data_IF_060136249218
#
_entry.id   IF_060136249218
#
_cell.length_a   1.000
_cell.length_b   1.000
_cell.length_c   1.000
_cell.angle_alpha   90.00
_cell.angle_beta   90.00
_cell.angle_gamma   90.00
#
_symmetry.space_group_name_H-M   'P 1'
#
loop_
_entity.id
_entity.type
_entity.pdbx_description
1 polymer ?
#
# COMPACT_ATOMS: atom_id res chain seq x y z
N UNK A 1 -22.76 14.04 70.78
CA UNK A 1 -21.35 13.73 70.43
C UNK A 1 -21.56 13.30 68.29
N UNK A 2 -22.11 13.89 68.17
CA UNK A 2 -22.77 14.30 66.40
C UNK A 2 -21.95 15.50 65.83
N UNK A 3 -21.26 15.54 65.43
CA UNK A 3 -20.33 16.59 64.80
C UNK A 3 -18.93 16.87 64.47
N UNK A 4 -18.71 16.20 63.57
CA UNK A 4 -17.43 15.82 62.55
C UNK A 4 -17.22 15.54 61.45
N UNK A 5 -18.51 15.25 60.83
CA UNK A 5 -18.77 14.75 59.08
C UNK A 5 -19.13 14.74 58.05
N UNK A 6 -19.14 16.60 58.29
CA UNK A 6 -19.73 17.42 57.12
C UNK A 6 -18.72 18.40 56.30
N UNK A 7 -17.46 18.15 56.49
CA UNK A 7 -16.25 19.58 56.23
C UNK A 7 -15.42 18.52 55.12
N UNK A 8 -15.63 17.28 55.27
CA UNK A 8 -14.72 16.60 54.20
C UNK A 8 -14.93 16.75 52.53
N UNK A 9 -16.36 16.75 52.42
CA UNK A 9 -17.01 16.39 50.96
C UNK A 9 -16.55 17.81 50.00
N UNK A 10 -16.76 18.98 50.55
CA UNK A 10 -16.84 20.01 50.38
C UNK A 10 -15.42 20.91 49.14
N UNK A 11 -14.10 20.06 50.07
CA UNK A 11 -13.10 20.45 49.50
C UNK A 11 -12.24 19.45 48.43
N UNK A 12 -12.93 17.83 47.74
CA UNK A 12 -12.84 17.11 47.03
C UNK A 12 -13.38 17.88 45.58
N UNK A 13 -14.62 18.05 45.54
CA UNK A 13 -15.46 19.08 44.20
C UNK A 13 -14.89 19.90 43.66
N UNK A 14 -14.07 20.45 44.18
CA UNK A 14 -13.37 22.14 43.75
C UNK A 14 -12.06 21.45 42.74
N UNK A 15 -11.20 20.50 42.86
CA UNK A 15 -10.28 20.14 41.87
C UNK A 15 -10.48 19.17 40.77
N UNK A 16 -11.82 19.11 40.44
CA UNK A 16 -12.17 18.64 39.04
C UNK A 16 -12.87 18.87 38.38
N UNK A 17 -12.32 20.43 38.47
CA UNK A 17 -13.25 21.57 36.97
C UNK A 17 -11.44 22.35 36.42
N UNK A 18 -10.16 21.82 36.59
CA UNK A 18 -8.93 22.46 36.21
C UNK A 18 -8.19 21.76 35.45
N UNK A 19 -9.04 20.49 34.81
CA UNK A 19 -7.74 19.89 33.75
C UNK A 19 -8.70 19.30 32.55
N UNK A 20 -8.95 19.93 31.65
CA UNK A 20 -9.41 19.59 30.73
C UNK A 20 -9.43 20.83 29.48
N UNK A 21 -7.94 21.70 29.44
CA UNK A 21 -7.63 22.61 28.01
C UNK A 21 -6.34 21.35 27.49
N UNK A 22 -6.77 20.30 26.86
CA UNK A 22 -6.20 20.09 25.62
C UNK A 22 -5.95 21.43 24.50
N UNK A 23 -4.69 22.01 24.78
CA UNK A 23 -4.24 23.07 24.16
C UNK A 23 -3.82 21.91 23.06
N UNK A 24 -4.33 22.25 21.75
CA UNK A 24 -4.25 21.23 20.66
C UNK A 24 -2.67 21.88 20.14
N UNK A 25 -1.24 21.44 20.82
CA UNK A 25 0.06 21.81 20.53
C UNK A 25 -0.56 21.71 18.29
N UNK A 26 -0.65 23.09 18.03
CA UNK A 26 -0.22 23.02 16.43
C UNK A 26 1.23 22.59 16.84
N UNK A 27 1.70 21.57 16.25
CA UNK A 27 3.06 21.41 15.29
C UNK A 27 3.47 22.19 14.61
N UNK A 28 3.74 23.37 15.40
CA UNK A 28 4.84 24.48 14.08
C UNK A 28 5.63 23.80 13.53
N UNK A 29 5.04 23.06 12.09
CA UNK A 29 6.71 22.97 11.22
C UNK A 29 7.53 23.63 11.10
N UNK A 30 8.60 23.53 11.60
CA UNK A 30 10.06 24.69 11.73
C UNK A 30 9.67 25.01 10.10
N UNK A 31 9.95 26.39 10.47
CA UNK A 31 10.43 27.37 9.07
C UNK A 31 11.08 26.23 8.18
N UNK A 32 10.44 25.83 6.81
CA UNK A 32 12.12 25.46 5.92
C UNK A 32 12.62 26.28 5.69
N UNK A 33 14.08 25.68 6.04
CA UNK A 33 15.17 27.32 5.63
C UNK A 33 15.02 27.30 4.29
N UNK A 34 15.23 29.21 4.11
CA UNK A 34 14.82 29.51 2.65
C UNK A 34 15.49 29.50 1.75
N UNK A 35 14.85 28.58 0.09
CA UNK A 35 15.38 27.94 -0.57
C UNK A 35 16.90 29.25 -0.70
N UNK A 36 17.97 28.41 -0.34
CA UNK A 36 19.21 29.02 -0.72
C UNK A 36 18.95 28.63 -2.04
N UNK A 37 19.87 29.69 -2.70
CA UNK A 37 19.73 30.31 -3.90
C UNK A 37 20.92 29.00 -4.32
N UNK A 38 20.48 28.07 -5.21
CA UNK A 38 21.00 26.75 -5.56
C UNK A 38 21.73 27.50 -7.06
N UNK A 39 22.77 27.24 -7.31
CA UNK A 39 23.47 27.67 -8.20
C UNK A 39 23.56 26.41 -9.37
N UNK A 40 22.92 26.22 -10.39
CA UNK A 40 23.31 25.09 -11.38
C UNK A 40 24.27 25.02 -11.81
N UNK A 41 25.44 23.89 -11.79
CA UNK A 41 26.84 24.47 -12.19
C UNK A 41 27.05 22.88 -13.55
N UNK A 42 27.53 23.40 -14.66
CA UNK A 42 28.55 22.54 -15.34
C UNK A 42 29.53 21.90 -14.68
N UNK A 43 29.46 20.94 -14.25
CA UNK A 43 31.22 20.94 -13.22
C UNK A 43 32.28 19.75 -14.19
N UNK A 44 31.78 19.24 -15.31
CA UNK A 44 32.39 18.72 -16.15
C UNK A 44 31.78 18.41 -17.76
N UNK A 45 32.49 18.44 -18.49
CA UNK A 45 32.64 18.21 -20.10
C UNK A 45 33.92 18.14 -20.77
N UNK A 46 33.47 17.60 -22.07
CA UNK A 46 34.74 17.47 -23.19
C UNK A 46 34.96 18.58 -23.86
N UNK A 47 33.78 18.92 -23.96
CA UNK A 47 33.76 20.63 -24.95
C UNK A 47 32.70 21.61 -23.88
N UNK A 48 32.82 22.60 -24.06
CA UNK A 48 31.91 23.89 -23.47
C UNK A 48 31.93 24.94 -24.24
N UNK A 49 30.93 25.40 -24.75
CA UNK A 49 30.56 26.61 -25.59
C UNK A 49 29.33 27.16 -24.39
N UNK A 50 29.85 28.99 -24.77
CA UNK A 50 28.84 29.64 -24.05
C UNK A 50 28.43 30.92 -25.21
N UNK A 51 27.10 30.98 -25.23
CA UNK A 51 26.74 32.23 -26.46
C UNK A 51 25.63 33.18 -25.52
N UNK A 52 25.88 34.54 -25.66
CA UNK A 52 24.91 35.37 -25.02
C UNK A 52 24.32 35.63 -26.34
N UNK A 53 22.80 35.51 -25.67
CA UNK A 53 21.80 35.86 -26.83
C UNK A 53 21.56 37.09 -26.84
N UNK A 54 21.04 37.76 -25.09
CA UNK A 54 20.82 39.15 -25.27
C UNK A 54 21.58 39.37 -23.55
N UNK A 55 21.24 40.63 -23.32
CA UNK A 55 21.62 41.63 -21.91
C UNK A 55 21.91 40.45 -21.30
N UNK A 56 20.13 39.55 -21.02
CA UNK A 56 19.81 39.30 -20.10
C UNK A 56 19.89 37.55 -20.23
N UNK A 57 20.17 37.05 -21.59
CA UNK A 57 20.13 35.86 -21.76
C UNK A 57 21.63 35.29 -22.32
N UNK A 58 21.96 34.20 -21.27
CA UNK A 58 22.92 33.05 -21.93
C UNK A 58 23.03 31.57 -21.91
N UNK A 59 22.86 31.09 -22.64
CA UNK A 59 23.29 29.75 -23.22
C UNK A 59 24.42 29.12 -23.33
N UNK A 60 24.37 28.06 -21.91
CA UNK A 60 25.55 27.01 -21.98
C UNK A 60 25.62 26.12 -22.95
N UNK A 61 26.23 25.03 -23.38
CA UNK A 61 26.13 23.85 -24.01
C UNK A 61 27.54 23.28 -23.79
N UNK A 62 27.43 22.15 -23.15
CA UNK A 62 28.03 21.43 -22.92
C UNK A 62 27.71 20.03 -23.50
N UNK A 63 29.21 19.06 -24.24
CA UNK A 63 28.72 17.99 -24.95
C UNK A 63 30.10 16.81 -24.25
N UNK A 64 29.99 15.43 -24.07
CA UNK A 64 30.67 14.58 -23.96
C UNK A 64 30.97 14.57 -22.47
N UNK A 65 30.55 13.41 -21.73
CA UNK A 65 30.56 12.91 -20.45
C UNK A 65 29.99 14.29 -19.67
N UNK A 66 28.88 15.23 -20.14
CA UNK A 66 28.61 16.67 -19.13
C UNK A 66 28.18 15.74 -17.68
N UNK A 67 28.68 16.44 -16.65
CA UNK A 67 28.02 16.51 -15.32
C UNK A 67 27.92 17.86 -14.73
N UNK A 68 26.10 18.11 -14.46
CA UNK A 68 25.72 19.20 -13.92
C UNK A 68 25.23 19.06 -12.85
N UNK A 69 25.95 19.74 -11.23
CA UNK A 69 25.34 19.69 -9.67
C UNK A 69 24.28 20.70 -9.70
N UNK A 70 23.18 20.11 -8.91
CA UNK A 70 22.21 21.38 -8.20
C UNK A 70 22.56 20.59 -6.35
N UNK A 71 23.02 21.24 -6.12
CA UNK A 71 22.65 20.98 -4.59
C UNK A 71 23.71 19.20 -4.38
N UNK A 72 22.54 18.34 -3.63
CA UNK A 72 22.45 17.12 -3.08
C UNK A 72 22.78 16.08 -4.63
N UNK A 73 22.12 16.57 -5.89
CA UNK A 73 21.75 15.76 -7.20
C UNK A 73 22.37 16.35 -8.05
N UNK A 74 23.28 15.31 -8.66
CA UNK A 74 23.89 15.01 -9.72
C UNK A 74 23.51 14.60 -11.03
N UNK A 75 23.42 14.94 -11.78
CA UNK A 75 22.96 14.75 -13.38
C UNK A 75 24.30 14.74 -14.39
N UNK A 76 23.75 13.24 -14.81
CA UNK A 76 24.91 12.65 -15.65
C UNK A 76 24.32 12.77 -17.30
N UNK A 77 24.92 12.99 -18.29
CA UNK A 77 24.52 12.90 -19.64
C UNK A 77 25.28 13.06 -20.86
N UNK A 78 25.14 12.55 -21.88
CA UNK A 78 25.94 12.49 -23.33
C UNK A 78 26.38 14.23 -23.51
N UNK A 79 25.08 15.32 -23.38
CA UNK A 79 25.12 16.46 -23.68
C UNK A 79 24.12 17.03 -22.90
N UNK A 80 24.47 18.57 -22.97
CA UNK A 80 23.39 19.51 -22.03
C UNK A 80 23.06 21.00 -22.60
N UNK A 81 22.36 21.39 -22.76
CA UNK A 81 22.18 22.97 -22.72
C UNK A 81 21.51 23.35 -21.80
N UNK A 82 22.23 24.75 -21.18
CA UNK A 82 21.57 25.34 -20.06
C UNK A 82 21.13 26.46 -20.26
N UNK A 83 20.46 27.33 -19.89
CA UNK A 83 19.76 28.52 -19.99
C UNK A 83 20.05 29.18 -18.49
N UNK A 84 21.05 29.96 -18.66
CA UNK A 84 20.85 30.70 -17.47
C UNK A 84 19.86 31.71 -16.91
N UNK A 85 18.90 32.52 -17.63
CA UNK A 85 17.89 33.21 -17.42
C UNK A 85 17.01 32.63 -16.98
N UNK A 86 16.58 31.31 -17.37
CA UNK A 86 15.21 30.74 -16.88
C UNK A 86 15.80 29.44 -15.59
N UNK A 87 16.65 29.13 -15.79
CA UNK A 87 17.46 27.90 -14.91
C UNK A 87 16.82 26.90 -15.48
N UNK A 88 16.91 26.60 -16.74
CA UNK A 88 16.44 25.34 -17.21
C UNK A 88 17.31 24.51 -17.69
N UNK A 89 17.49 23.17 -17.67
CA UNK A 89 18.70 22.42 -18.16
C UNK A 89 17.56 21.71 -19.55
N UNK A 90 18.66 21.37 -20.54
CA UNK A 90 17.70 19.82 -21.38
C UNK A 90 19.01 19.24 -21.32
N UNK A 91 19.02 18.04 -21.14
CA UNK A 91 20.31 17.21 -21.60
C UNK A 91 19.38 16.23 -21.92
N UNK A 92 20.60 15.34 -22.65
CA UNK A 92 20.50 14.83 -23.90
C UNK A 92 21.35 13.09 -23.53
N UNK A 93 20.60 11.89 -24.41
CA UNK A 93 21.52 10.66 -24.25
C UNK A 93 22.33 10.47 -22.63
N UNK A 94 21.96 8.96 -22.45
CA UNK A 94 22.24 8.23 -20.93
C UNK A 94 22.01 9.40 -20.02
N UNK A 95 21.29 9.89 -19.57
CA UNK A 95 20.63 10.54 -18.84
C UNK A 95 20.45 10.19 -17.40
N UNK A 96 21.46 10.11 -16.48
CA UNK A 96 21.23 9.44 -14.90
C UNK A 96 21.12 10.97 -13.72
N UNK A 97 20.03 10.82 -13.27
CA UNK A 97 20.11 11.96 -12.09
C UNK A 97 20.19 11.21 -10.58
N UNK A 98 20.92 11.44 -10.29
CA UNK A 98 21.23 10.97 -8.83
C UNK A 98 20.73 11.99 -7.52
N UNK A 99 19.63 11.44 -6.66
CA UNK A 99 19.28 12.12 -5.89
C UNK A 99 19.56 11.91 -5.03
N UNK A 100 20.57 12.43 -3.88
CA UNK A 100 21.42 12.26 -2.68
C UNK A 100 21.68 10.52 -2.43
N UNK A 101 22.00 9.97 -3.56
CA UNK A 101 22.10 8.74 -3.51
C UNK A 101 21.04 7.61 -3.12
N UNK A 102 20.01 8.15 -3.09
CA UNK A 102 18.87 7.35 -2.52
C UNK A 102 17.72 7.12 -3.95
N UNK A 103 17.92 8.12 -4.64
CA UNK A 103 16.85 7.58 -5.82
C UNK A 103 18.02 8.18 -7.55
N UNK A 104 17.66 6.66 -8.11
CA UNK A 104 18.24 6.90 -9.23
C UNK A 104 17.15 7.07 -10.40
N UNK A 105 17.25 7.65 -11.38
CA UNK A 105 16.61 7.74 -12.12
C UNK A 105 17.72 8.16 -13.97
N UNK A 106 16.94 6.97 -14.81
CA UNK A 106 17.50 6.94 -16.02
C UNK A 106 16.72 7.57 -17.14
N UNK A 107 17.31 8.13 -18.43
CA UNK A 107 16.51 8.04 -19.25
C UNK A 107 17.13 8.60 -20.06
N UNK A 108 16.19 8.88 -21.89
CA UNK A 108 17.34 9.49 -22.93
C UNK A 108 16.92 10.68 -22.96
N UNK A 109 16.34 11.78 -22.64
CA UNK A 109 15.84 12.97 -22.54
C UNK A 109 15.70 13.44 -21.25
N UNK A 110 16.13 14.87 -20.65
CA UNK A 110 15.35 15.12 -19.40
C UNK A 110 15.34 16.80 -19.73
N UNK A 111 14.04 17.42 -19.35
CA UNK A 111 14.43 18.73 -18.58
C UNK A 111 14.11 18.72 -17.80
N UNK A 112 14.38 19.68 -17.13
CA UNK A 112 15.27 20.39 -15.74
C UNK A 112 14.47 21.56 -14.96
N UNK A 113 13.66 21.67 -14.61
CA UNK A 113 13.53 23.84 -14.04
C UNK A 113 13.87 23.26 -12.75
N UNK A 114 15.10 24.26 -12.71
CA UNK A 114 16.08 24.12 -11.59
C UNK A 114 15.08 25.21 -10.38
N UNK A 115 14.49 25.85 -10.67
CA UNK A 115 13.87 27.20 -9.64
C UNK A 115 12.20 26.36 -9.24
N UNK A 116 11.95 25.29 -9.75
CA UNK A 116 11.22 24.43 -9.06
C UNK A 116 11.35 22.84 -8.93
N UNK A 117 12.57 22.98 -9.46
CA UNK A 117 13.36 21.51 -9.12
C UNK A 117 12.33 20.62 -9.96
N UNK A 118 11.52 20.54 -10.55
CA UNK A 118 10.63 19.50 -11.13
C UNK A 118 11.73 18.60 -12.63
N UNK A 119 12.13 17.48 -12.66
CA UNK A 119 12.42 17.17 -13.48
C UNK A 119 11.51 16.40 -14.63
N UNK A 120 11.48 16.47 -15.73
CA UNK A 120 10.25 15.93 -16.91
C UNK A 120 10.99 15.00 -17.61
N UNK A 121 11.09 13.55 -17.78
CA UNK A 121 12.15 12.59 -18.41
C UNK A 121 11.28 12.09 -19.30
N UNK A 122 11.99 11.44 -20.43
CA UNK A 122 11.27 10.99 -21.40
C UNK A 122 11.73 9.65 -22.08
N UNK A 123 11.73 9.03 -22.39
CA UNK A 123 12.39 7.41 -23.64
C UNK A 123 12.56 6.49 -22.42
N UNK A 124 12.43 5.78 -22.40
CA UNK A 124 13.29 4.74 -21.27
C UNK A 124 13.56 5.12 -19.92
N UNK A 125 12.44 5.55 -19.13
CA UNK A 125 12.93 6.11 -18.20
C UNK A 125 12.79 4.92 -16.97
N UNK A 126 13.74 5.21 -15.96
CA UNK A 126 13.39 3.79 -15.07
C UNK A 126 14.37 4.39 -13.81
N UNK A 127 13.30 4.94 -12.69
CA UNK A 127 13.40 5.29 -11.39
C UNK A 127 13.59 4.06 -10.74
N UNK A 128 15.24 4.02 -9.64
CA UNK A 128 14.77 3.25 -8.68
C UNK A 128 15.55 3.94 -7.36
N UNK A 129 14.50 3.25 -6.19
CA UNK A 129 15.25 3.33 -4.93
C UNK A 129 16.00 2.42 -3.94
N UNK A 130 16.95 1.43 -4.76
CA UNK A 130 17.12 0.42 -4.36
C UNK A 130 16.27 -1.31 -4.00
N UNK A 131 14.68 -0.55 -3.76
CA UNK A 131 13.89 -1.95 -3.41
C UNK A 131 13.29 -1.76 -4.64
N UNK A 132 12.85 -0.96 -5.30
CA UNK A 132 11.65 -0.91 -6.21
C UNK A 132 12.19 -0.51 -7.82
N UNK A 133 11.69 -0.80 -8.97
CA UNK A 133 12.05 0.12 -10.30
C UNK A 133 10.79 0.37 -10.54
N UNK A 134 10.47 1.30 -10.91
CA UNK A 134 9.68 1.65 -12.39
C UNK A 134 10.03 2.46 -13.40
N UNK A 135 9.03 1.82 -14.32
CA UNK A 135 9.64 1.88 -16.10
C UNK A 135 8.48 2.17 -16.65
N UNK A 136 8.77 3.47 -17.14
CA UNK A 136 7.87 4.15 -17.97
C UNK A 136 8.55 5.37 -19.35
N UNK A 137 7.77 5.48 -20.33
CA UNK A 137 8.33 6.23 -20.87
C UNK A 137 7.89 7.79 -20.71
N UNK A 138 7.28 8.06 -19.79
CA UNK A 138 7.01 9.84 -19.39
C UNK A 138 7.06 9.73 -18.28
N UNK A 139 7.55 10.45 -17.69
CA UNK A 139 7.94 11.11 -15.87
C UNK A 139 8.41 12.50 -15.79
N UNK A 140 7.25 12.88 -14.86
CA UNK A 140 7.60 14.27 -14.13
C UNK A 140 8.22 13.56 -12.39
N UNK A 141 9.14 14.46 -11.98
CA UNK A 141 9.47 14.04 -10.96
C UNK A 141 10.01 15.36 -10.37
N UNK A 142 9.53 15.45 -9.20
CA UNK A 142 9.66 16.99 -8.06
C UNK A 142 10.29 16.50 -7.22
N UNK A 143 11.92 16.70 -7.29
CA UNK A 143 12.53 16.81 -6.94
C UNK A 143 12.89 17.54 -5.09
N UNK A 144 11.99 17.92 -4.63
CA UNK A 144 11.53 19.15 -3.80
C UNK A 144 10.94 17.82 -2.86
N UNK A 145 9.69 17.66 -3.71
CA UNK A 145 8.11 16.98 -2.60
C UNK A 145 9.05 15.33 -2.67
N UNK A 146 9.94 14.58 -3.25
CA UNK A 146 9.77 13.81 -3.97
C UNK A 146 9.09 12.74 -4.66
N UNK A 147 8.02 13.53 -5.15
CA UNK A 147 6.99 12.89 -5.96
C UNK A 147 7.26 12.53 -7.44
N UNK A 148 6.71 11.45 -7.81
CA UNK A 148 7.36 11.10 -9.04
C UNK A 148 5.57 10.88 -9.70
N UNK A 149 5.59 11.19 -10.77
CA UNK A 149 4.12 11.05 -11.76
C UNK A 149 4.41 10.05 -13.25
N UNK A 150 3.61 9.32 -13.57
CA UNK A 150 3.68 8.72 -14.75
C UNK A 150 2.41 8.75 -15.50
N UNK A 151 2.56 8.76 -16.72
CA UNK A 151 0.74 8.67 -17.67
C UNK A 151 1.17 7.76 -18.82
N UNK A 152 0.48 7.83 -18.97
CA UNK A 152 0.14 6.70 -20.40
C UNK A 152 1.03 5.14 -20.14
N UNK A 153 1.03 4.50 -18.94
CA UNK A 153 1.45 3.01 -18.53
C UNK A 153 2.92 3.63 -18.56
N UNK A 154 2.94 2.70 -16.89
CA UNK A 154 3.89 2.61 -16.21
C UNK A 154 3.81 0.80 -15.79
N UNK A 155 5.08 0.62 -15.07
CA UNK A 155 5.50 -0.83 -14.99
C UNK A 155 6.37 -0.84 -12.96
N UNK A 156 6.13 -1.51 -12.30
CA UNK A 156 6.64 -1.47 -11.21
C UNK A 156 7.14 -2.42 -10.90
N UNK A 157 8.11 -3.03 -10.50
CA UNK A 157 8.73 -4.40 -10.16
C UNK A 157 9.58 -4.29 -8.79
N UNK A 158 8.96 -5.37 -7.97
CA UNK A 158 9.37 -5.31 -6.28
C UNK A 158 9.32 -6.81 -6.19
N UNK A 159 10.97 -7.09 -6.33
CA UNK A 159 11.14 -8.56 -6.02
C UNK A 159 10.85 -9.20 -7.36
N UNK A 160 10.15 -10.14 -6.99
CA UNK A 160 8.81 -10.93 -7.90
C UNK A 160 7.38 -10.53 -8.44
N UNK A 161 6.98 -9.65 -8.08
CA UNK A 161 6.04 -8.94 -8.15
C UNK A 161 5.86 -7.92 -9.31
N UNK A 162 5.01 -7.61 -10.43
CA UNK A 162 5.27 -7.19 -10.97
C UNK A 162 3.70 -6.36 -11.18
N UNK A 163 3.58 -5.06 -11.17
CA UNK A 163 2.71 -3.83 -11.42
C UNK A 163 2.49 -3.09 -12.21
N UNK A 164 1.49 -2.55 -13.15
CA UNK A 164 1.16 -2.32 -14.55
C UNK A 164 0.22 -1.77 -13.86
N UNK A 165 0.06 -0.13 -14.66
CA UNK A 165 -1.16 0.81 -14.98
C UNK A 165 -0.72 1.55 -15.59
N UNK A 166 -2.36 2.61 -16.00
CA UNK A 166 -2.20 3.27 -16.90
C UNK A 166 -1.01 4.90 -16.36
N UNK A 167 -1.74 5.06 -15.10
CA UNK A 167 -1.20 6.28 -14.29
C UNK A 167 -0.58 5.76 -12.94
N UNK A 168 0.25 6.62 -12.48
CA UNK A 168 0.90 6.31 -11.37
C UNK A 168 1.54 7.14 -10.42
N UNK A 169 1.65 7.47 -8.95
CA UNK A 169 2.06 8.65 -8.54
C UNK A 169 3.02 7.79 -7.38
N UNK A 170 4.21 7.96 -7.55
CA UNK A 170 5.19 7.33 -6.28
C UNK A 170 5.85 8.54 -5.24
N UNK A 171 5.49 8.34 -4.25
CA UNK A 171 5.92 9.12 -3.28
C UNK A 171 7.00 8.63 -2.43
N UNK A 172 8.07 9.31 -2.59
CA UNK A 172 9.39 8.73 -2.08
C UNK A 172 9.67 8.74 -0.76
N UNK A 173 8.70 9.71 0.17
CA UNK A 173 8.73 9.55 1.54
C UNK A 173 8.21 8.51 2.30
N UNK A 174 6.78 7.68 1.76
CA UNK A 174 5.91 7.08 2.55
C UNK A 174 6.56 5.54 1.64
N UNK A 175 6.86 5.44 0.57
CA UNK A 175 7.79 4.29 -0.21
C UNK A 175 5.85 3.94 -0.88
N UNK A 176 4.90 4.79 -1.28
CA UNK A 176 3.71 4.46 -1.67
C UNK A 176 3.74 4.49 -3.23
N UNK A 177 3.03 3.86 -3.81
CA UNK A 177 2.95 3.91 -5.26
C UNK A 177 1.20 4.09 -5.46
N UNK A 178 0.65 4.66 -6.24
CA UNK A 178 -0.68 5.26 -5.93
C UNK A 178 -0.60 4.69 -7.76
N UNK A 179 -1.43 3.23 -7.45
CA UNK A 179 -1.66 3.15 -9.56
C UNK A 179 -3.18 3.34 -9.72
N UNK A 180 -3.53 3.69 -11.46
CA UNK A 180 -4.80 4.61 -11.72
C UNK A 180 -4.66 3.46 -12.98
N UNK A 181 -6.39 3.02 -12.88
CA UNK A 181 -6.47 2.78 -14.16
C UNK A 181 -6.08 1.61 -15.39
N UNK A 182 -6.75 0.64 -15.42
CA UNK A 182 -6.06 -0.86 -15.25
C UNK A 182 -5.15 -1.78 -14.88
N UNK A 183 -4.86 -1.37 -12.95
CA UNK A 183 -4.33 -1.89 -12.36
C UNK A 183 -3.96 -3.74 -12.39
N UNK A 184 -3.11 -3.98 -12.69
CA UNK A 184 -2.81 -5.27 -12.79
C UNK A 184 -1.31 -5.72 -12.40
N UNK A 185 -1.76 -6.22 -11.15
CA UNK A 185 -0.26 -6.99 -10.07
C UNK A 185 -0.37 -8.53 -9.94
N UNK A 186 0.83 -8.51 -10.69
CA UNK A 186 1.09 -10.35 -10.66
C UNK A 186 2.48 -10.37 -9.60
N UNK A 187 1.72 -11.31 -9.11
CA UNK A 187 2.53 -11.87 -8.17
C UNK A 187 2.94 -13.45 -7.86
N UNK A 188 4.08 -13.75 -7.62
CA UNK A 188 4.26 -15.66 -7.95
C UNK A 188 2.79 -16.35 -7.21
N UNK A 189 1.93 -16.01 -6.35
CA UNK A 189 0.83 -16.44 -5.54
C UNK A 189 -0.24 -15.86 -5.97
N UNK A 190 -0.72 -14.23 -6.53
CA UNK A 190 -1.45 -13.67 -6.45
C UNK A 190 -1.73 -13.07 -7.61
N UNK A 191 -2.38 -13.02 -8.44
CA UNK A 191 -3.02 -12.09 -10.16
C UNK A 191 -4.50 -10.78 -9.52
N UNK A 192 -3.76 -9.98 -9.56
CA UNK A 192 -4.69 -8.62 -8.61
C UNK A 192 -5.13 -7.76 -9.65
N UNK A 193 -6.61 -7.72 -10.27
CA UNK A 193 -7.13 -6.64 -11.29
C UNK A 193 -7.96 -5.81 -10.50
N UNK A 194 -7.46 -4.46 -10.73
CA UNK A 194 -8.89 -3.28 -10.32
C UNK A 194 -8.42 -1.91 -11.06
N UNK A 195 -9.65 -1.03 -10.45
CA UNK A 195 -9.30 0.26 -11.37
C UNK A 195 -8.34 0.72 -10.62
N UNK A 196 -7.92 1.01 -9.04
CA UNK A 196 -7.02 1.58 -8.50
C UNK A 196 -6.84 1.03 -7.13
N UNK A 197 -5.49 1.06 -7.16
CA UNK A 197 -4.48 0.15 -6.06
C UNK A 197 -3.41 1.34 -4.92
N UNK A 198 -3.41 1.25 -4.13
CA UNK A 198 -2.32 1.96 -2.93
C UNK A 198 -1.59 0.80 -3.02
N UNK A 199 0.00 0.81 -3.04
CA UNK A 199 0.79 -0.11 -2.68
C UNK A 199 2.03 0.33 -2.19
N UNK A 200 2.08 -0.24 -0.78
CA UNK A 200 3.56 -0.16 -0.57
C UNK A 200 4.73 -0.92 -0.37
N UNK A 201 5.69 -0.11 -1.33
CA UNK A 201 6.94 -1.27 -1.90
C UNK A 201 8.20 -1.44 -0.74
N UNK A 202 8.29 -1.11 0.34
CA UNK A 202 8.75 -1.29 1.94
C UNK A 202 8.08 -2.69 2.22
N UNK A 203 6.28 -2.64 2.61
CA UNK A 203 5.88 -3.98 3.49
C UNK A 203 5.19 -4.52 3.05
N UNK A 204 5.08 -4.36 1.50
CA UNK A 204 4.53 -4.90 0.19
C UNK A 204 2.60 -5.40 0.63
N UNK A 205 2.12 -4.59 1.15
CA UNK A 205 0.99 -3.97 1.28
C UNK A 205 0.26 -3.69 0.12
N UNK A 206 -0.87 -4.30 -0.29
CA UNK A 206 -1.88 -3.84 -1.09
C UNK A 206 -2.58 -3.50 -0.51
N UNK A 207 -3.40 -1.66 -0.46
CA UNK A 207 -4.68 -1.23 0.19
C UNK A 207 -5.46 -1.10 -1.73
N UNK A 208 -6.92 -2.00 -1.38
CA UNK A 208 -7.51 -1.71 -2.08
C UNK A 208 -8.51 -0.28 -2.09
N UNK A 209 -8.69 0.32 -3.11
CA UNK A 209 -10.02 1.61 -2.97
C UNK A 209 -10.51 1.52 -4.33
N UNK A 210 -10.95 0.83 -5.20
CA UNK A 210 -12.16 -0.02 -5.96
C UNK A 210 -12.17 -1.32 -6.20
N UNK A 211 -13.14 -1.69 -6.71
CA UNK A 211 -13.35 -3.08 -7.41
C UNK A 211 -12.51 -4.20 -7.29
N UNK A 212 -12.50 -4.71 -6.95
CA UNK A 212 -10.65 -5.67 -7.16
C UNK A 212 -11.39 -7.17 -7.15
N UNK A 213 -10.63 -7.78 -8.15
CA UNK A 213 -10.71 -8.82 -8.36
C UNK A 213 -9.39 -9.94 -8.23
N UNK A 214 -9.08 -10.85 -7.00
CA UNK A 214 -7.66 -11.46 -6.69
C UNK A 214 -7.93 -12.71 -7.18
N UNK A 215 -7.03 -13.59 -7.81
CA UNK A 215 -6.98 -14.79 -8.19
C UNK A 215 -5.56 -15.48 -7.31
N UNK A 216 -5.86 -16.59 -6.82
CA UNK A 216 -4.80 -17.31 -6.17
C UNK A 216 -5.15 -18.98 -6.47
N UNK A 217 -4.16 -19.35 -5.79
CA UNK A 217 -4.38 -21.46 -5.91
C UNK A 217 -4.97 -21.51 -5.09
N UNK A 218 -5.61 -20.79 -3.93
CA UNK A 218 -6.81 -20.96 -3.19
C UNK A 218 -8.09 -20.63 -3.43
N UNK A 219 -8.28 -19.72 -4.45
CA UNK A 219 -9.60 -19.31 -4.59
C UNK A 219 -9.29 -17.89 -5.03
N UNK A 220 -10.79 -17.53 -5.37
CA UNK A 220 -11.38 -16.09 -6.18
C UNK A 220 -11.28 -15.13 -5.15
N UNK A 221 -11.03 -13.97 -4.82
CA UNK A 221 -11.94 -12.94 -4.04
C UNK A 221 -12.54 -11.66 -4.63
N UNK A 222 -13.38 -11.49 -4.70
CA UNK A 222 -13.81 -10.46 -5.41
C UNK A 222 -14.63 -8.93 -3.67
N UNK A 223 -13.65 -8.31 -3.95
CA UNK A 223 -13.58 -7.15 -2.81
C UNK A 223 -13.95 -5.66 -3.70
N UNK A 224 -14.30 -4.54 -2.21
CA UNK A 224 -14.39 -3.45 -2.59
C UNK A 224 -13.16 -2.68 -1.94
N UNK A 225 -13.17 -3.14 -1.06
CA UNK A 225 -11.94 -2.09 0.04
C UNK A 225 -11.57 -2.94 1.19
N UNK A 226 -9.93 -2.95 0.82
CA UNK A 226 -9.70 -3.82 2.13
C UNK A 226 -7.86 -3.61 2.16
N UNK A 227 -6.83 -4.30 2.43
CA UNK A 227 -5.72 -4.70 2.93
C UNK A 227 -5.24 -6.04 2.53
N UNK A 228 -4.07 -6.35 2.01
CA UNK A 228 -3.47 -7.50 1.63
C UNK A 228 -2.27 -7.66 1.60
N UNK A 229 -1.68 -7.93 2.70
CA UNK A 229 -0.02 -8.30 2.41
C UNK A 229 0.19 -9.53 1.59
N UNK A 230 1.11 -8.95 1.04
CA UNK A 230 1.49 -10.16 0.02
C UNK A 230 2.78 -10.87 0.37
N UNK A 231 2.97 -10.53 1.11
CA UNK A 231 3.82 -11.53 2.23
C UNK A 231 3.36 -12.30 3.14
N UNK A 232 2.95 -12.28 3.99
CA UNK A 232 2.09 -13.04 5.28
C UNK A 232 0.85 -13.95 4.75
N UNK A 233 0.34 -12.99 3.91
CA UNK A 233 -1.29 -13.46 3.22
C UNK A 233 -2.27 -12.54 3.92
N UNK A 234 -1.82 -12.07 4.95
CA UNK A 234 -3.27 -11.68 5.95
C UNK A 234 -3.94 -10.52 5.33
N UNK A 235 -4.98 -11.06 5.43
CA UNK A 235 -6.59 -9.63 4.86
C UNK A 235 -7.14 -8.98 5.25
N UNK A 236 -7.37 -7.98 5.39
CA UNK A 236 -8.57 -7.12 6.42
C UNK A 236 -9.73 -6.64 4.66
N UNK A 237 -10.58 -7.23 4.60
CA UNK A 237 -12.17 -6.50 3.39
C UNK A 237 -12.54 -6.25 4.38
N UNK A 238 -13.21 -5.09 4.19
CA UNK A 238 -14.29 -4.03 5.14
C UNK A 238 -15.22 -3.34 4.39
N UNK A 239 -15.96 -4.29 3.19
CA UNK A 239 -16.90 -3.76 2.36
C UNK A 239 -17.74 -5.44 1.85
N UNK A 240 -18.44 -5.51 1.68
CA UNK A 240 -19.29 -6.46 0.79
C UNK A 240 -18.16 -7.32 0.14
N UNK A 241 -17.88 -8.30 0.65
CA UNK A 241 -16.89 -9.38 -0.42
C UNK A 241 -17.01 -10.37 -0.14
N UNK A 242 -16.99 -11.56 -1.61
CA UNK A 242 -16.85 -12.63 -1.82
C UNK A 242 -15.83 -13.06 -1.71
N UNK A 243 -15.78 -14.43 -0.83
CA UNK A 243 -14.23 -15.51 -1.30
C UNK A 243 -14.86 -17.05 -1.53
N UNK A 244 -14.38 -17.64 -2.85
CA UNK A 244 -14.57 -18.72 -3.09
C UNK A 244 -13.42 -19.58 -3.52
N UNK A 245 -13.19 -20.38 -3.13
CA UNK A 245 -12.46 -21.30 -3.51
C UNK A 245 -13.49 -23.13 -4.07
N UNK A 246 -13.08 -24.21 -4.80
CA UNK A 246 -13.34 -25.38 -4.99
C UNK A 246 -14.49 -25.58 -4.68
N UNK A 247 -15.01 -25.72 -3.32
CA UNK A 247 -16.15 -26.10 -2.50
C UNK A 247 -16.80 -24.72 -1.76
N UNK A 248 -15.83 -24.14 -1.07
CA UNK A 248 -16.86 -22.92 -0.82
C UNK A 248 -17.11 -21.52 -1.06
N UNK A 249 -18.41 -20.83 -0.39
CA UNK A 249 -18.36 -19.62 -1.05
C UNK A 249 -18.52 -18.73 0.41
N UNK A 250 -17.75 -17.72 0.86
CA UNK A 250 -17.97 -16.46 1.98
C UNK A 250 -18.37 -15.40 1.28
N UNK A 251 -19.49 -15.01 1.86
CA UNK A 251 -19.81 -13.39 1.92
C UNK A 251 -20.30 -12.88 3.13
N UNK A 252 -19.69 -11.83 3.10
CA UNK A 252 -20.07 -10.79 4.01
C UNK A 252 -19.61 -9.21 4.30
N UNK A 253 -20.00 -8.67 5.52
CA UNK A 253 -19.60 -7.42 5.07
C UNK A 253 -18.27 -7.06 5.57
N UNK A 254 -17.81 -7.40 6.52
CA UNK A 254 -15.91 -7.37 6.86
C UNK A 254 -15.92 -8.77 6.52
N UNK A 255 -14.88 -8.80 6.59
CA UNK A 255 -13.88 -10.77 6.57
C UNK A 255 -12.43 -10.36 6.84
N UNK A 256 -11.92 -10.87 7.75
CA UNK A 256 -10.28 -10.77 8.40
C UNK A 256 -9.91 -12.26 8.13
N UNK A 257 -8.60 -12.34 7.46
CA UNK A 257 -8.13 -13.41 7.08
C UNK A 257 -6.94 -13.57 7.74
N UNK A 258 -6.02 -14.62 8.45
CA UNK A 258 -4.92 -14.69 8.70
C UNK A 258 -4.11 -15.83 8.33
N UNK A 259 -3.16 -15.90 7.25
CA UNK A 259 -2.85 -17.10 6.95
C UNK A 259 -1.81 -18.24 7.24
N UNK A 260 -1.02 -17.39 8.79
CA UNK A 260 -0.21 -17.71 9.82
C UNK A 260 -0.69 -18.05 10.58
N UNK A 261 -1.83 -18.04 10.91
CA UNK A 261 -3.00 -18.70 12.02
C UNK A 261 -3.63 -19.63 11.48
N UNK A 262 -4.09 -19.20 10.51
CA UNK A 262 -5.04 -20.27 9.74
C UNK A 262 -6.70 -19.55 10.00
N UNK A 263 -6.69 -18.63 10.87
CA UNK A 263 -8.02 -17.76 11.10
C UNK A 263 -8.63 -16.80 10.38
N UNK A 264 -9.74 -17.33 10.24
CA UNK A 264 -10.63 -16.66 9.52
C UNK A 264 -11.94 -15.78 10.45
N UNK A 265 -12.16 -14.56 10.24
CA UNK A 265 -13.39 -14.20 11.02
C UNK A 265 -14.07 -13.18 9.78
N UNK A 266 -15.22 -13.64 10.03
CA UNK A 266 -16.62 -13.12 8.84
C UNK A 266 -17.80 -12.70 10.06
N UNK A 267 -17.85 -11.31 9.29
CA UNK A 267 -18.26 -10.17 10.46
C UNK A 267 -19.32 -9.51 9.38
N UNK A 268 -20.82 -9.39 9.90
CA UNK A 268 -22.54 -8.85 9.39
C UNK A 268 -22.48 -9.20 7.93
N UNK A 269 -24.04 -9.96 8.12
CA UNK A 269 -24.40 -10.81 6.98
C UNK A 269 -23.52 -11.74 6.55
N UNK A 270 -23.18 -12.40 7.19
CA UNK A 270 -22.07 -13.73 6.85
C UNK A 270 -22.86 -14.78 6.32
N UNK A 271 -22.05 -15.12 5.27
CA UNK A 271 -22.80 -16.49 4.63
C UNK A 271 -21.87 -17.19 3.90
N UNK A 272 -21.94 -18.56 4.62
CA UNK A 272 -20.88 -19.78 4.63
C UNK A 272 -21.86 -20.60 3.48
N UNK A 273 -21.08 -21.19 2.43
CA UNK A 273 -21.55 -22.22 1.77
C UNK A 273 -20.84 -22.76 2.00
N UNK A 274 -20.67 -24.61 2.41
CA UNK A 274 -19.76 -25.41 1.98
C UNK A 274 -20.47 -26.71 0.69
N UNK A 275 -20.58 -26.73 -0.48
CA UNK A 275 -20.95 -27.61 -1.55
C UNK A 275 -20.77 -28.98 -1.21
N UNK A 276 -19.63 -29.39 -0.96
CA UNK A 276 -19.25 -30.66 -0.63
C UNK A 276 -20.12 -31.46 0.56
N UNK A 277 -20.47 -30.55 1.87
CA UNK A 277 -21.26 -31.26 3.20
C UNK A 277 -22.41 -30.58 3.14
N UNK A 278 -23.15 -30.09 1.64
CA UNK A 278 -24.33 -29.74 1.15
C UNK A 278 -24.54 -29.06 2.72
N UNK A 279 -23.57 -27.75 3.44
CA UNK A 279 -24.25 -26.91 3.98
C UNK A 279 -24.24 -25.68 3.85
N UNK A 280 -25.05 -24.78 4.35
CA UNK A 280 -24.98 -23.47 4.40
C UNK A 280 -25.23 -22.87 5.96
N UNK A 281 -24.18 -21.97 6.22
CA UNK A 281 -24.06 -21.15 7.19
C UNK A 281 -24.42 -19.70 7.33
N UNK A 282 -25.24 -19.24 7.78
CA UNK A 282 -26.18 -17.78 7.91
C UNK A 282 -25.36 -17.03 9.26
N UNK A 283 -25.09 -16.15 9.59
CA UNK A 283 -25.03 -15.78 11.01
C UNK A 283 -23.84 -13.83 10.48
N UNK A 284 -23.99 -13.60 11.95
CA UNK A 284 -24.09 -11.97 12.39
C UNK A 284 -22.35 -12.31 12.02
N UNK A 285 -21.84 -13.26 12.29
CA UNK A 285 -20.42 -13.87 13.21
C UNK A 285 -20.01 -15.25 13.21
N UNK A 286 -19.13 -15.21 12.10
CA UNK A 286 -18.94 -16.53 11.63
C UNK A 286 -16.75 -16.90 11.87
N UNK A 287 -16.32 -17.28 12.94
CA UNK A 287 -14.92 -17.79 13.36
C UNK A 287 -14.07 -19.12 12.53
N UNK A 288 -13.79 -19.09 11.62
CA UNK A 288 -13.30 -20.43 10.69
C UNK A 288 -11.62 -20.52 11.47
N UNK A 289 -11.47 -21.92 11.93
CA UNK A 289 -10.12 -22.44 11.98
C UNK A 289 -9.89 -23.14 11.36
N UNK A 290 -8.81 -22.94 9.89
CA UNK A 290 -8.30 -24.18 8.74
C UNK A 290 -7.60 -24.63 9.94
N UNK A 291 -6.72 -24.65 10.35
CA UNK A 291 -6.11 -25.78 11.12
C UNK A 291 -6.69 -26.73 11.88
N UNK A 292 -8.07 -26.60 12.81
CA UNK A 292 -8.54 -27.12 13.42
C UNK A 292 -9.84 -27.52 12.69
N UNK A 293 -9.92 -27.51 11.47
CA UNK A 293 -11.32 -27.47 10.61
C UNK A 293 -12.62 -27.27 11.32
N UNK A 294 -12.67 -26.40 11.75
CA UNK A 294 -13.66 -25.75 12.64
C UNK A 294 -14.00 -24.42 12.35
N UNK A 295 -15.57 -24.36 12.66
CA UNK A 295 -16.28 -23.31 12.86
C UNK A 295 -16.95 -22.85 13.85
N UNK A 296 -17.50 -21.65 14.60
CA UNK A 296 -17.96 -21.14 15.78
C UNK A 296 -19.03 -20.12 14.82
N UNK A 297 -20.41 -20.17 14.57
CA UNK A 297 -21.22 -19.25 14.62
C UNK A 297 -22.45 -18.59 15.02
N UNK A 298 -22.12 -17.27 15.81
CA UNK A 298 -22.85 -16.56 16.73
C UNK A 298 -23.82 -15.69 16.24
N UNK A 299 -24.82 -15.01 16.93
CA UNK A 299 -25.50 -13.72 16.70
C UNK A 299 -26.32 -14.20 15.76
N UNK A 300 -27.39 -14.37 16.13
CA UNK A 300 -28.73 -15.48 14.86
C UNK A 300 -27.79 -16.19 13.75
N UNK A 301 -26.92 -17.60 14.35
CA UNK A 301 -26.83 -17.76 13.32
C UNK A 301 -28.09 -18.97 12.96
N UNK A 302 -27.71 -19.37 11.66
CA UNK A 302 -28.87 -20.34 10.96
C UNK A 302 -27.83 -21.72 10.16
N UNK A 303 -28.14 -22.59 10.15
CA UNK A 303 -27.70 -24.04 9.65
C UNK A 303 -28.66 -24.31 8.59
N UNK A 304 -28.65 -24.37 7.21
CA UNK A 304 -29.10 -25.14 6.46
C UNK A 304 -28.43 -26.53 5.86
N UNK A 305 -29.07 -27.74 5.99
CA UNK A 305 -28.56 -28.94 5.53
C UNK A 305 -29.56 -28.96 4.28
N UNK A 306 -28.84 -29.42 3.15
CA UNK A 306 -29.23 -29.65 1.66
C UNK A 306 -29.11 -31.23 1.91
N UNK A 307 -30.24 -32.14 1.14
CA UNK A 307 -30.15 -33.50 1.13
C UNK A 307 -31.12 -33.40 0.05
N UNK A 308 -30.87 -34.33 -0.81
CA UNK A 308 -32.00 -35.27 -1.72
C UNK A 308 -33.02 -34.37 -2.05
N UNK A 309 -32.51 -32.29 -2.50
CA UNK A 309 -33.74 -31.56 -2.87
C UNK A 309 -34.65 -31.15 -1.63
N UNK A 310 -34.40 -31.49 -0.01
CA UNK A 310 -34.82 -31.32 1.17
C UNK A 310 -34.13 -30.00 1.73
N UNK A 311 -34.58 -29.39 2.54
CA UNK A 311 -33.58 -28.28 3.17
C UNK A 311 -33.97 -29.09 4.84
N UNK A 312 -33.10 -28.86 5.97
CA UNK A 312 -33.23 -28.65 7.45
C UNK A 312 -32.77 -27.56 7.66
N UNK A 313 -33.53 -26.74 8.88
CA UNK A 313 -32.73 -25.50 9.31
C UNK A 313 -32.66 -25.83 11.11
N UNK A 314 -31.24 -25.09 11.00
CA UNK A 314 -31.24 -25.55 12.42
C UNK A 314 -31.03 -23.93 12.95
N UNK A 315 -31.29 -23.63 13.81
CA UNK A 315 -31.08 -22.05 14.58
C UNK A 315 -31.02 -22.47 16.38
N UNK A 316 -29.83 -21.62 16.55
CA UNK A 316 -29.44 -21.53 17.69
C UNK A 316 -28.88 -20.31 18.16
N UNK A 317 -28.39 -20.18 19.68
CA UNK A 317 -27.54 -18.87 19.77
C UNK A 317 -26.21 -18.84 19.41
N UNK A 318 -25.65 -20.02 19.60
CA UNK A 318 -24.21 -20.58 18.50
C UNK A 318 -24.32 -21.92 18.02
N UNK A 319 -23.55 -22.17 17.25
CA UNK A 319 -23.66 -23.19 16.69
C UNK A 319 -22.25 -23.34 16.09
N UNK A 320 -21.71 -24.75 16.31
CA UNK A 320 -20.38 -25.28 16.38
C UNK A 320 -20.36 -26.55 15.58
N UNK A 321 -19.06 -26.42 14.77
CA UNK A 321 -18.50 -27.56 13.89
C UNK A 321 -17.20 -27.63 13.88
N UNK A 322 -16.83 -28.87 14.55
CA UNK A 322 -15.29 -29.76 14.40
C UNK A 322 -15.26 -30.55 14.81
N UNK A 323 -13.75 -31.57 14.71
CA UNK A 323 -13.16 -32.10 14.73
C UNK A 323 -13.24 -32.53 16.28
N UNK A 324 -13.67 -33.44 16.96
CA UNK A 324 -13.66 -34.21 18.34
C UNK A 324 -12.53 -34.49 18.28
N UNK A 325 -11.19 -33.89 19.31
CA UNK A 325 -10.75 -34.96 19.99
C UNK A 325 -10.66 -35.82 20.94
N UNK A 326 -10.73 -37.01 20.41
CA UNK A 326 -10.59 -38.27 21.28
C UNK A 326 -9.51 -38.43 22.78
N UNK A 327 -9.67 -37.71 23.94
CA UNK A 327 -9.14 -37.91 25.09
C UNK A 327 -8.78 -39.21 24.89
N UNK A 328 -7.40 -40.30 24.60
CA UNK A 328 -6.65 -41.23 24.88
C UNK A 328 -6.57 -41.73 26.25
N UNK A 329 -7.03 -40.83 27.07
CA UNK A 329 -6.62 -40.89 28.38
C UNK A 329 -7.71 -42.03 28.88
N UNK A 330 -8.63 -42.26 28.39
CA UNK A 330 -9.47 -43.44 29.52
C UNK A 330 -9.44 -44.86 28.99
N UNK A 331 -7.98 -45.26 28.01
CA UNK A 331 -8.08 -46.68 27.87
C UNK A 331 -6.90 -47.61 29.25
N UNK A 332 -6.65 -46.47 30.75
CA UNK A 332 -5.28 -47.13 31.83
C UNK A 332 -6.41 -47.31 32.78
N UNK A 333 -7.56 -47.71 32.76
CA UNK A 333 -7.96 -48.03 34.08
C UNK A 333 -8.47 -49.51 33.83
N UNK A 334 -8.97 -50.17 32.88
CA UNK A 334 -9.62 -51.62 33.19
C UNK A 334 -8.47 -52.97 32.92
N UNK A 335 -7.35 -52.52 33.44
CA UNK A 335 -6.33 -53.59 33.26
C UNK A 335 -5.71 -53.94 34.73
N UNK A 336 -6.23 -53.91 35.92
CA UNK A 336 -6.10 -54.58 37.09
C UNK A 336 -7.36 -54.99 37.93
N UNK A 337 -7.88 -56.64 37.70
CA UNK A 337 -8.17 -57.52 38.68
C UNK A 337 -7.72 -58.78 37.91
#
# INVERSE_FOLDING_TARGET
MHLKFTIAIASLLLLLICSNRSAAQQTVTPPQPPDTIRIIQIIKAKSLREKTIDSATTIETAAGDAVIKDGLTTIFCDSVVYNHKTHEIEAFGNVHINDNDSIHTYAQYLKYVGGERIAYLKKNVKLTDKKGVLLTDDLEYNLRTGIATYKNGGRVLNGKTVLTSSDGVYYADTKDVYFKKNVHLVDPKYDIRTDSLLYNVTNSIATFIAPTHIVSKDGIIDTRSGTYDLKTGAAIFNQRTSIRDSSRLIIADRITSDEVTGIVQIEGNGKLVDSINEVTVIANNIDISKKENSFLAYNKPVMILHKDGDSTYIAADTLFSGLRKYDSLQKKTNNKN
#
